data_IF_187095349729
#
_entry.id   IF_187095349729
#
_cell.length_a   1.000
_cell.length_b   1.000
_cell.length_c   1.000
_cell.angle_alpha   90.00
_cell.angle_beta   90.00
_cell.angle_gamma   90.00
#
_symmetry.space_group_name_H-M   'P 1'
#
loop_
_entity.id
_entity.type
_entity.pdbx_description
1 polymer ?
#
# COMPACT_ATOMS: atom_id res chain seq x y z
N UNK A 1 3.99 17.60 -10.39
CA UNK A 1 5.31 18.73 -11.08
C UNK A 1 6.08 17.82 -11.43
N UNK A 2 5.93 18.13 -13.20
CA UNK A 2 6.49 17.61 -14.54
C UNK A 2 8.13 18.03 -14.11
N UNK A 3 9.36 17.95 -15.00
CA UNK A 3 10.82 17.67 -15.21
C UNK A 3 11.13 19.04 -15.07
N UNK A 4 10.34 20.30 -15.33
CA UNK A 4 10.55 21.99 -14.77
C UNK A 4 11.52 22.38 -13.79
N UNK A 5 11.30 21.53 -13.05
CA UNK A 5 11.88 21.65 -11.68
C UNK A 5 13.11 21.13 -10.65
N UNK A 6 13.66 19.72 -11.42
CA UNK A 6 14.59 19.15 -11.51
C UNK A 6 16.57 19.25 -11.22
N UNK A 7 16.19 20.94 -11.88
CA UNK A 7 17.88 21.01 -12.02
C UNK A 7 18.02 22.25 -11.06
N UNK A 8 16.71 23.16 -10.72
CA UNK A 8 16.17 23.55 -9.70
C UNK A 8 16.99 23.07 -8.26
N UNK A 9 16.39 21.81 -7.92
CA UNK A 9 16.28 21.09 -6.84
C UNK A 9 17.30 20.49 -6.94
N UNK A 10 18.17 19.99 -8.03
CA UNK A 10 19.59 19.43 -8.07
C UNK A 10 20.34 20.39 -8.10
N UNK A 11 20.60 21.35 -7.62
CA UNK A 11 21.71 22.95 -7.47
C UNK A 11 21.41 23.14 -6.38
N UNK A 12 20.21 23.28 -5.77
CA UNK A 12 20.10 22.82 -4.20
C UNK A 12 20.37 22.33 -3.60
N UNK A 13 20.58 20.89 -4.17
CA UNK A 13 20.94 19.72 -3.16
C UNK A 13 22.07 20.12 -3.37
N UNK A 14 23.02 20.53 -4.49
CA UNK A 14 24.28 20.40 -4.47
C UNK A 14 25.47 21.50 -3.22
N UNK A 15 24.12 22.34 -3.58
CA UNK A 15 24.65 23.91 -2.94
C UNK A 15 24.36 23.50 -0.98
N UNK A 16 23.85 22.31 -0.60
CA UNK A 16 23.99 22.09 0.43
C UNK A 16 25.56 21.55 1.56
N UNK A 17 25.91 21.89 2.23
CA UNK A 17 27.16 21.44 3.35
C UNK A 17 26.63 20.67 3.96
N UNK A 18 27.47 19.60 4.09
CA UNK A 18 27.18 18.79 5.66
C UNK A 18 27.26 19.04 6.92
N UNK A 19 28.26 20.36 7.29
CA UNK A 19 27.67 20.92 8.56
C UNK A 19 26.66 21.75 8.48
N UNK A 20 25.67 22.52 7.54
CA UNK A 20 24.67 23.09 8.02
C UNK A 20 24.03 21.89 8.20
N UNK A 21 24.10 20.79 7.19
CA UNK A 21 22.60 19.51 8.09
C UNK A 21 22.97 19.12 9.22
N UNK A 22 24.26 18.90 9.80
CA UNK A 22 24.72 18.89 11.19
C UNK A 22 24.42 20.15 12.44
N UNK A 23 24.21 20.93 12.04
CA UNK A 23 23.89 22.28 12.71
C UNK A 23 22.66 21.80 12.38
N UNK A 24 21.78 21.68 11.34
CA UNK A 24 20.35 22.02 11.45
C UNK A 24 19.56 20.75 12.16
N UNK A 25 20.30 19.46 12.05
CA UNK A 25 19.89 18.90 12.56
C UNK A 25 19.57 18.48 14.24
N UNK A 26 21.12 19.16 14.78
CA UNK A 26 21.01 18.85 16.41
C UNK A 26 20.07 20.42 16.68
N UNK A 27 19.81 21.61 16.64
CA UNK A 27 18.93 22.42 16.31
C UNK A 27 17.17 21.85 16.19
N UNK A 28 16.99 21.09 15.32
CA UNK A 28 15.77 20.37 15.30
C UNK A 28 15.69 19.17 16.57
N UNK A 29 16.80 18.64 17.02
CA UNK A 29 16.79 17.34 18.18
C UNK A 29 16.58 18.44 19.20
N UNK A 30 17.07 19.73 19.40
CA UNK A 30 17.04 20.25 20.74
C UNK A 30 15.81 21.05 21.30
N UNK A 31 15.28 21.76 20.26
CA UNK A 31 14.43 23.10 19.80
C UNK A 31 12.76 22.55 19.61
N UNK A 32 12.86 21.18 18.94
CA UNK A 32 11.70 20.48 18.06
C UNK A 32 10.44 21.66 17.32
N UNK A 33 11.00 23.20 17.61
CA UNK A 33 9.99 23.64 16.19
C UNK A 33 11.82 25.40 16.01
N UNK A 34 11.59 25.01 14.88
CA UNK A 34 12.54 26.50 14.52
C UNK A 34 11.95 27.59 14.26
N UNK A 35 11.78 28.20 15.29
CA UNK A 35 11.36 29.51 15.28
C UNK A 35 12.08 31.04 14.57
N UNK A 36 13.53 30.65 14.95
CA UNK A 36 14.60 31.57 14.23
C UNK A 36 15.21 31.32 13.37
N UNK A 37 14.98 30.61 12.30
CA UNK A 37 15.62 29.95 10.97
C UNK A 37 16.06 30.83 10.26
N UNK A 38 17.55 30.69 9.95
CA UNK A 38 18.35 31.09 9.19
C UNK A 38 18.01 31.31 7.27
N UNK A 39 18.09 31.98 6.38
CA UNK A 39 17.65 31.78 5.21
C UNK A 39 18.93 30.66 4.93
N UNK A 40 19.92 29.85 5.17
CA UNK A 40 20.51 28.81 4.56
C UNK A 40 19.48 28.03 5.29
N UNK A 41 19.45 27.52 6.17
CA UNK A 41 18.50 26.48 6.97
C UNK A 41 17.12 26.90 6.80
N UNK A 42 16.14 27.98 6.19
CA UNK A 42 14.93 27.82 5.56
C UNK A 42 15.14 26.98 4.22
N UNK A 43 16.23 27.52 3.46
CA UNK A 43 16.47 26.77 2.32
C UNK A 43 16.99 25.25 2.00
N UNK A 44 17.07 24.94 3.32
CA UNK A 44 17.66 23.63 3.90
C UNK A 44 16.03 22.76 3.83
N UNK A 45 15.33 23.03 4.57
CA UNK A 45 13.60 22.77 5.13
C UNK A 45 13.26 22.78 3.97
N UNK A 46 13.09 23.92 3.02
CA UNK A 46 12.23 23.29 2.22
C UNK A 46 12.89 22.48 0.99
N UNK A 47 14.14 22.13 0.90
CA UNK A 47 14.53 21.06 0.22
C UNK A 47 14.19 19.87 0.58
N UNK A 48 14.36 19.57 2.22
CA UNK A 48 13.85 18.36 2.99
C UNK A 48 12.24 18.50 2.80
N UNK A 49 11.52 19.55 2.71
CA UNK A 49 10.30 19.18 2.23
C UNK A 49 9.49 18.72 0.62
N UNK A 50 10.54 19.59 -0.05
CA UNK A 50 10.43 18.72 -1.47
C UNK A 50 11.04 17.40 -1.58
N UNK A 51 11.66 16.84 -0.97
CA UNK A 51 12.45 15.82 -0.81
C UNK A 51 11.82 14.71 -0.16
N UNK A 52 10.48 14.94 1.06
CA UNK A 52 9.61 14.44 1.53
C UNK A 52 8.34 14.06 0.69
N UNK A 53 7.85 15.31 -0.02
CA UNK A 53 6.86 15.14 -1.14
C UNK A 53 7.11 14.44 -2.62
N UNK A 54 8.36 14.22 -2.84
CA UNK A 54 8.79 13.22 -3.84
C UNK A 54 9.14 12.06 -3.14
N UNK A 55 9.64 11.63 -2.19
CA UNK A 55 9.91 10.35 -1.62
C UNK A 55 8.44 9.55 -0.92
N UNK A 56 7.29 10.46 -0.94
CA UNK A 56 5.87 9.98 -0.44
C UNK A 56 5.26 8.96 -1.51
N UNK A 57 5.49 8.99 -2.86
CA UNK A 57 5.19 8.50 -4.06
C UNK A 57 6.29 7.31 -4.44
N UNK A 58 7.19 7.10 -3.20
CA UNK A 58 8.32 6.00 -3.20
C UNK A 58 7.56 5.08 -2.36
N UNK A 59 7.57 4.00 -2.69
CA UNK A 59 6.54 2.92 -2.06
C UNK A 59 7.72 2.34 -0.54
N UNK A 60 6.88 2.49 0.93
CA UNK A 60 8.26 1.87 1.60
C UNK A 60 8.67 2.92 2.34
N UNK A 61 8.86 4.46 1.97
CA UNK A 61 9.64 5.62 2.19
C UNK A 61 8.84 6.36 3.65
N UNK A 62 9.60 6.76 4.55
CA UNK A 62 8.74 7.55 5.64
C UNK A 62 7.92 8.06 4.66
N UNK A 63 7.74 9.30 4.01
CA UNK A 63 6.53 9.76 4.00
C UNK A 63 5.71 9.25 3.36
N UNK A 64 5.69 8.04 2.40
CA UNK A 64 4.82 7.35 2.37
C UNK A 64 3.59 6.48 3.07
N UNK A 65 4.72 6.01 4.50
CA UNK A 65 3.97 5.40 5.69
C UNK A 65 2.92 6.31 6.25
N UNK A 66 3.64 7.37 6.38
CA UNK A 66 2.92 8.99 6.88
C UNK A 66 1.70 8.94 5.74
N UNK A 67 2.38 8.79 4.98
CA UNK A 67 0.58 9.09 3.84
C UNK A 67 -0.91 8.00 4.41
N UNK A 68 -0.13 6.76 4.23
CA UNK A 68 -0.77 5.88 4.43
C UNK A 68 -1.62 6.09 6.32
N UNK A 69 -0.70 6.20 6.60
CA UNK A 69 -1.54 6.33 8.10
C UNK A 69 -2.46 7.59 8.35
N UNK A 70 -2.27 8.81 7.37
CA UNK A 70 -3.03 9.61 8.01
C UNK A 70 -4.59 9.15 7.21
N UNK A 71 -4.55 8.60 6.12
CA UNK A 71 -5.54 8.17 5.44
C UNK A 71 -6.38 7.37 5.95
N UNK A 72 -5.70 6.35 6.82
CA UNK A 72 -6.32 5.59 7.85
C UNK A 72 -7.08 6.50 8.64
N UNK A 73 -6.57 7.43 9.37
CA UNK A 73 -7.05 7.93 10.19
C UNK A 73 -8.07 8.54 10.04
N UNK A 74 -7.83 9.19 8.65
CA UNK A 74 -9.25 9.90 7.79
C UNK A 74 -10.82 8.78 7.87
N UNK A 75 -9.94 7.20 7.53
CA UNK A 75 -11.03 6.41 7.78
C UNK A 75 -11.97 6.18 8.81
N UNK A 76 -10.84 6.15 9.69
CA UNK A 76 -11.53 6.20 11.38
C UNK A 76 -12.15 7.34 11.75
N UNK A 77 -11.83 8.77 11.42
CA UNK A 77 -12.56 9.70 11.92
C UNK A 77 -13.93 9.90 10.92
N UNK A 78 -14.28 9.32 9.79
CA UNK A 78 -15.45 8.93 9.04
C UNK A 78 -16.38 7.84 9.03
N UNK A 79 -15.57 6.76 9.37
CA UNK A 79 -16.42 5.90 9.26
C UNK A 79 -16.51 4.91 10.63
N UNK A 80 -15.93 5.40 11.73
CA UNK A 80 -15.82 5.05 12.89
C UNK A 80 -14.29 4.01 12.82
N UNK A 81 -14.78 3.15 14.20
CA UNK A 81 -13.56 1.51 14.05
C UNK A 81 -14.19 0.86 12.94
N UNK A 82 -13.23 0.10 12.27
CA UNK A 82 -13.39 -0.88 11.68
C UNK A 82 -13.90 -2.01 12.19
N UNK A 83 -14.32 -2.85 11.69
CA UNK A 83 -15.41 -4.18 11.91
C UNK A 83 -14.51 -5.15 11.67
N UNK A 84 -13.12 -5.37 10.43
CA UNK A 84 -12.35 -6.34 10.28
C UNK A 84 -11.20 -5.63 9.69
N UNK A 85 -9.98 -6.64 10.07
CA UNK A 85 -8.74 -6.13 9.45
C UNK A 85 -8.48 -7.73 8.80
N UNK A 86 -7.64 -7.77 7.99
CA UNK A 86 -6.98 -8.94 7.14
C UNK A 86 -6.12 -8.92 6.39
N UNK A 87 -4.84 -9.82 6.39
CA UNK A 87 -3.45 -9.70 5.23
C UNK A 87 -4.58 -10.88 4.27
N UNK A 88 -3.75 -10.13 3.29
CA UNK A 88 -4.31 -11.02 1.96
C UNK A 88 -2.85 -11.18 1.17
N UNK A 89 -2.31 -12.76 1.10
CA UNK A 89 -1.00 -13.00 0.77
C UNK A 89 -1.15 -14.39 -0.25
N UNK A 90 -1.29 -13.87 -1.78
CA UNK A 90 -1.98 -15.07 -2.43
C UNK A 90 -0.14 -15.39 -3.24
N UNK A 91 0.37 -16.36 -3.02
CA UNK A 91 1.26 -16.87 -3.62
C UNK A 91 1.56 -17.48 -4.89
N UNK A 92 2.17 -16.66 -5.50
CA UNK A 92 2.43 -16.77 -7.27
C UNK A 92 3.17 -18.09 -7.18
N UNK A 93 3.81 -18.47 -6.47
CA UNK A 93 4.55 -19.99 -6.80
C UNK A 93 4.19 -20.96 -6.28
N UNK A 94 3.12 -20.83 -6.06
CA UNK A 94 2.16 -21.93 -5.85
C UNK A 94 0.58 -22.07 -6.76
N UNK A 95 0.13 -21.07 -7.02
CA UNK A 95 -1.17 -21.04 -8.32
C UNK A 95 -0.90 -20.94 -9.13
N UNK A 96 -1.74 -21.92 -10.02
CA UNK A 96 -1.96 -22.65 -11.52
C UNK A 96 -1.72 -20.81 -12.40
N UNK A 97 -3.01 -19.90 -11.32
CA UNK A 97 -3.30 -18.66 -12.50
C UNK A 97 -1.86 -18.16 -12.35
N UNK A 98 -1.27 -18.00 -11.78
CA UNK A 98 0.15 -17.36 -11.53
C UNK A 98 0.87 -17.75 -12.90
N UNK A 99 1.19 -19.04 -13.25
CA UNK A 99 1.85 -19.98 -14.32
C UNK A 99 0.88 -19.65 -15.34
N UNK A 100 -0.30 -19.38 -15.82
CA UNK A 100 -1.05 -18.93 -16.99
C UNK A 100 -0.37 -17.78 -17.26
N UNK A 101 -1.00 -16.68 -16.00
CA UNK A 101 -0.15 -15.24 -16.31
C UNK A 101 0.73 -15.16 -16.62
N UNK A 102 1.77 -15.91 -16.02
CA UNK A 102 3.16 -15.80 -16.99
C UNK A 102 3.27 -16.08 -18.02
N UNK A 103 2.63 -17.03 -18.62
CA UNK A 103 2.32 -17.35 -20.42
C UNK A 103 2.65 -19.23 -20.29
N UNK A 104 2.85 -19.76 -18.83
CA UNK A 104 3.01 -21.63 -19.42
C UNK A 104 1.38 -21.58 -20.05
N UNK A 105 1.80 -22.76 -21.16
CA UNK A 105 0.63 -23.00 -21.90
C UNK A 105 0.53 -24.65 -21.17
N UNK A 106 1.23 -24.98 -20.62
CA UNK A 106 1.25 -26.40 -20.04
C UNK A 106 0.35 -26.76 -18.68
N UNK A 107 -0.17 -25.44 -18.08
CA UNK A 107 -0.81 -25.40 -17.19
C UNK A 107 -2.21 -25.46 -17.57
N UNK A 108 -3.25 -26.56 -17.69
CA UNK A 108 -4.85 -26.33 -17.70
C UNK A 108 -5.57 -26.01 -16.37
N UNK A 109 -6.34 -25.13 -16.31
CA UNK A 109 -6.89 -24.40 -15.42
C UNK A 109 -8.29 -25.09 -15.57
N UNK A 110 -8.66 -25.85 -16.22
CA UNK A 110 -9.68 -26.40 -16.52
C UNK A 110 -9.61 -27.89 -15.58
N UNK A 111 -8.52 -28.44 -15.44
CA UNK A 111 -8.32 -29.64 -14.16
C UNK A 111 -8.49 -29.26 -12.91
N UNK A 112 -9.15 -30.01 -12.14
CA UNK A 112 -9.46 -29.86 -10.50
C UNK A 112 -7.94 -29.55 -10.29
N UNK A 113 -6.92 -30.65 -10.46
CA UNK A 113 -4.99 -30.28 -10.18
C UNK A 113 -4.53 -29.90 -11.24
N UNK A 114 -4.29 -29.07 -11.47
CA UNK A 114 -3.44 -28.62 -12.46
C UNK A 114 -1.99 -28.84 -12.85
N UNK A 115 -1.73 -29.76 -13.17
CA UNK A 115 -0.10 -30.19 -13.19
C UNK A 115 0.77 -28.98 -12.89
N UNK A 116 1.44 -28.40 -11.68
CA UNK A 116 2.19 -27.31 -12.18
C UNK A 116 3.96 -27.46 -12.28
N UNK A 117 4.60 -26.83 -12.43
CA UNK A 117 6.33 -26.68 -12.55
C UNK A 117 6.51 -26.94 -11.22
N UNK A 118 7.56 -27.81 -10.99
CA UNK A 118 9.13 -27.53 -9.82
C UNK A 118 8.51 -26.01 -9.19
N UNK A 119 9.06 -26.00 -7.55
CA UNK A 119 9.08 -25.27 -7.32
C UNK A 119 10.29 -24.02 -7.62
N UNK A 120 10.97 -24.88 -8.34
CA UNK A 120 12.57 -23.82 -8.51
C UNK A 120 12.18 -23.14 -9.61
N UNK A 121 11.46 -23.78 -10.47
CA UNK A 121 11.20 -23.27 -11.69
C UNK A 121 9.74 -22.15 -11.72
N UNK A 122 9.01 -22.44 -10.89
CA UNK A 122 7.75 -21.10 -10.37
C UNK A 122 8.81 -20.25 -9.82
N UNK A 123 9.42 -20.08 -8.78
CA UNK A 123 10.31 -18.90 -8.52
C UNK A 123 11.25 -18.28 -9.38
N UNK A 124 11.66 -18.76 -10.40
CA UNK A 124 12.69 -17.99 -11.30
C UNK A 124 11.69 -17.20 -12.29
N UNK A 125 10.13 -18.19 -12.53
CA UNK A 125 9.23 -17.11 -13.47
C UNK A 125 8.91 -16.25 -12.75
N UNK A 126 8.40 -16.07 -11.24
CA UNK A 126 8.58 -15.29 -10.54
C UNK A 126 9.27 -13.96 -10.61
N UNK A 127 10.52 -14.25 -10.29
CA UNK A 127 11.70 -12.85 -10.70
C UNK A 127 11.58 -12.92 -12.18
N UNK A 128 11.59 -13.39 -12.97
CA UNK A 128 11.70 -13.09 -14.67
C UNK A 128 10.41 -11.97 -14.99
N UNK A 129 9.61 -11.85 -14.20
CA UNK A 129 8.18 -11.41 -14.75
C UNK A 129 7.48 -10.91 -13.49
N UNK A 130 8.45 -9.96 -12.86
CA UNK A 130 7.43 -9.03 -11.84
C UNK A 130 5.89 -8.59 -11.58
N UNK A 131 5.40 -8.20 -13.31
CA UNK A 131 4.21 -7.64 -14.06
C UNK A 131 3.22 -9.20 -13.91
N UNK A 132 3.97 -9.61 -14.22
CA UNK A 132 2.76 -10.79 -14.03
C UNK A 132 2.05 -11.31 -12.99
N UNK A 133 3.25 -11.07 -12.00
CA UNK A 133 3.14 -11.41 -10.22
C UNK A 133 2.28 -10.13 -10.02
N UNK A 134 2.41 -9.29 -10.32
CA UNK A 134 1.45 -7.60 -9.82
C UNK A 134 0.30 -7.73 -10.11
N UNK A 135 0.15 -8.37 -11.61
CA UNK A 135 -1.41 -8.33 -11.99
C UNK A 135 -1.90 -9.54 -11.48
N UNK A 136 -1.49 -11.05 -10.65
CA UNK A 136 -2.00 -12.11 -10.55
C UNK A 136 -2.49 -11.32 -8.95
N UNK A 137 -1.72 -10.82 -7.77
CA UNK A 137 -1.64 -10.04 -6.90
C UNK A 137 -3.23 -9.26 -7.23
N UNK A 138 -3.43 -8.11 -7.98
CA UNK A 138 -3.89 -7.72 -8.44
C UNK A 138 -5.72 -8.64 -8.78
N UNK A 139 -5.56 -9.53 -9.33
CA UNK A 139 -6.48 -10.25 -10.09
C UNK A 139 -7.07 -11.15 -8.88
N UNK A 140 -6.36 -11.51 -7.62
CA UNK A 140 -6.81 -12.53 -6.56
C UNK A 140 -7.56 -11.33 -5.64
N UNK A 141 -6.96 -10.32 -4.97
CA UNK A 141 -7.81 -9.42 -4.49
C UNK A 141 -9.19 -9.11 -4.59
N UNK A 142 -9.08 -8.89 -5.90
CA UNK A 142 -10.16 -8.14 -6.71
C UNK A 142 -11.43 -9.23 -6.60
N UNK A 143 -10.82 -10.39 -7.17
CA UNK A 143 -11.40 -11.80 -7.43
C UNK A 143 -12.02 -11.92 -5.70
N UNK A 144 -11.52 -12.19 -4.64
CA UNK A 144 -11.73 -12.11 -3.50
C UNK A 144 -12.89 -10.79 -2.95
N UNK A 145 -12.76 -9.94 -3.25
CA UNK A 145 -13.53 -9.01 -3.13
C UNK A 145 -14.81 -8.60 -3.50
N UNK A 146 -14.78 -9.01 -5.09
CA UNK A 146 -15.77 -9.21 -5.50
C UNK A 146 -16.95 -10.54 -5.37
N UNK A 147 -16.01 -11.33 -5.20
CA UNK A 147 -16.94 -12.92 -5.24
C UNK A 147 -17.20 -13.40 -3.85
N UNK A 148 -16.62 -13.02 -3.22
CA UNK A 148 -16.91 -13.16 -1.57
C UNK A 148 -17.12 -11.74 -0.61
N UNK A 149 -16.67 -10.82 -0.86
CA UNK A 149 -17.34 -9.57 0.02
C UNK A 149 -17.92 -8.90 -0.63
N UNK A 150 -18.79 -9.12 -1.84
CA UNK A 150 -19.47 -8.70 -2.57
C UNK A 150 -19.64 -7.23 -2.80
N UNK A 151 -18.06 -6.87 -3.38
CA UNK A 151 -17.66 -5.48 -3.51
C UNK A 151 -17.55 -5.04 -5.39
N UNK A 152 -18.23 -3.96 -5.47
CA UNK A 152 -18.39 -3.40 -7.32
C UNK A 152 -17.19 -2.58 -7.09
N UNK A 153 -15.69 -2.58 -8.08
CA UNK A 153 -15.14 -1.85 -8.05
C UNK A 153 -14.91 -0.93 -9.37
N UNK A 154 -16.71 -0.68 -10.11
CA UNK A 154 -16.45 -0.15 -11.05
C UNK A 154 -17.26 0.95 -10.33
N UNK A 155 -18.72 0.55 -9.82
CA UNK A 155 -19.42 1.67 -9.01
C UNK A 155 -18.87 2.17 -7.78
N UNK A 156 -17.67 1.02 -7.30
CA UNK A 156 -17.07 1.60 -5.29
C UNK A 156 -18.19 1.44 -4.77
N UNK A 157 -19.25 0.56 -4.72
CA UNK A 157 -20.07 0.33 -3.39
C UNK A 157 -20.35 -1.20 -3.75
N UNK A 158 -20.80 -1.63 -2.44
CA UNK A 158 -21.36 -3.36 -2.35
C UNK A 158 -22.35 -3.47 -3.49
N UNK A 159 -22.69 -4.93 -3.53
CA UNK A 159 -23.46 -5.55 -4.30
C UNK A 159 -24.98 -5.72 -3.83
N UNK A 160 -26.19 -5.44 -4.00
CA UNK A 160 -27.63 -5.38 -3.22
C UNK A 160 -27.69 -6.34 -1.88
N UNK A 161 -27.17 -7.32 -2.47
CA UNK A 161 -26.74 -8.44 -1.34
C UNK A 161 -26.19 -8.40 -0.38
N UNK A 162 -25.00 -7.90 -0.50
CA UNK A 162 -23.97 -8.20 0.53
C UNK A 162 -23.17 -9.58 -0.18
N UNK A 163 -21.96 -9.01 0.68
CA UNK A 163 -21.15 -10.88 0.74
C UNK A 163 -20.98 -11.30 1.82
N UNK A 164 -20.22 -12.49 2.03
CA UNK A 164 -20.16 -13.63 3.04
C UNK A 164 -20.20 -12.60 4.66
N UNK A 165 -19.68 -11.29 4.68
CA UNK A 165 -19.44 -10.59 5.56
C UNK A 165 -20.86 -9.19 5.71
N UNK A 166 -21.75 -9.73 4.91
CA UNK A 166 -22.37 -8.59 4.58
C UNK A 166 -22.36 -6.97 3.46
N UNK A 167 -22.86 -6.20 4.09
CA UNK A 167 -23.19 -5.30 2.92
C UNK A 167 -21.07 -4.07 3.03
N UNK A 168 -20.76 -4.32 2.98
CA UNK A 168 -19.34 -3.30 2.89
C UNK A 168 -19.54 -1.66 2.57
N UNK A 169 -19.73 -1.45 3.97
CA UNK A 169 -19.34 0.72 4.02
C UNK A 169 -18.36 0.94 3.07
N UNK A 170 -17.60 0.24 3.68
CA UNK A 170 -15.96 0.96 3.18
C UNK A 170 -14.93 0.08 3.40
N UNK A 171 -13.69 0.02 2.75
CA UNK A 171 -13.02 -1.13 2.91
C UNK A 171 -11.69 0.10 2.37
N UNK A 172 -10.60 0.34 3.04
CA UNK A 172 -9.13 0.25 2.77
C UNK A 172 -7.82 -0.69 2.97
N UNK A 173 -6.96 -0.45 1.78
CA UNK A 173 -6.42 -1.48 1.48
C UNK A 173 -4.71 -1.16 0.67
N UNK A 174 -3.86 -1.24 1.26
CA UNK A 174 -2.61 -1.47 1.04
C UNK A 174 -1.39 -2.04 0.68
N UNK A 175 -0.80 -2.22 -0.25
CA UNK A 175 0.04 -3.80 -0.56
C UNK A 175 1.36 -3.34 -0.21
N UNK A 176 2.38 -4.19 0.51
CA UNK A 176 3.54 -4.61 0.43
C UNK A 176 4.00 -5.66 -0.57
N UNK A 177 5.67 -5.51 -0.63
CA UNK A 177 6.64 -6.64 -1.24
C UNK A 177 6.39 -7.35 0.07
N UNK A 178 6.46 -8.57 -0.27
CA UNK A 178 6.90 -9.80 0.73
C UNK A 178 8.29 -10.23 0.86
N UNK A 179 9.31 -10.82 1.94
CA UNK A 179 10.48 -10.95 1.87
C UNK A 179 10.77 -12.11 0.83
N UNK A 180 9.94 -12.49 -0.19
CA UNK A 180 9.95 -13.21 -1.39
C UNK A 180 9.92 -12.50 -2.23
N UNK A 181 9.67 -11.14 -2.87
CA UNK A 181 9.31 -10.57 -3.72
C UNK A 181 8.34 -10.89 -4.24
N UNK A 182 7.23 -10.88 -4.00
CA UNK A 182 5.89 -10.61 -4.76
C UNK A 182 5.17 -9.67 -3.47
N UNK A 183 4.12 -9.68 -4.07
CA UNK A 183 2.74 -8.85 -3.14
C UNK A 183 1.78 -9.19 -2.17
N UNK A 184 1.72 -8.76 -0.98
CA UNK A 184 0.65 -9.18 0.14
C UNK A 184 -0.05 -7.43 0.10
N UNK A 185 -1.74 -7.65 0.57
CA UNK A 185 -1.78 -7.10 1.17
C UNK A 185 -2.58 -6.81 2.42
N UNK A 186 -2.76 -5.40 3.10
CA UNK A 186 -3.50 -4.57 4.05
C UNK A 186 -4.07 -4.39 4.04
N UNK A 187 -6.01 -4.90 4.06
CA UNK A 187 -6.88 -4.52 4.28
C UNK A 187 -7.65 -4.54 5.60
N UNK A 188 -8.39 -3.14 6.05
CA UNK A 188 -9.37 -2.84 6.41
C UNK A 188 -10.84 -2.82 6.03
N UNK A 189 -11.86 -3.19 7.20
CA UNK A 189 -13.46 -3.60 6.31
C UNK A 189 -14.12 -2.85 7.07
N UNK A 190 -15.09 -1.58 6.62
CA UNK A 190 -16.39 -1.30 7.73
C UNK A 190 -17.37 -2.18 7.01
N UNK A 191 -18.55 -2.66 7.55
CA UNK A 191 -19.54 -2.80 7.35
C UNK A 191 -20.59 -2.22 7.57
N UNK A 192 -21.92 -2.29 6.84
CA UNK A 192 -23.14 -1.22 7.09
C UNK A 192 -24.19 -2.22 8.28
N UNK A 193 -24.31 -1.34 8.94
CA UNK A 193 -25.12 -2.08 10.67
C UNK A 193 -23.80 -3.05 11.60
N UNK A 194 -22.64 -3.13 11.16
CA UNK A 194 -21.82 -3.22 12.26
C UNK A 194 -21.52 -2.44 13.55
N UNK A 195 -22.11 -2.77 14.90
CA UNK A 195 -21.76 -1.89 16.24
C UNK A 195 -20.19 -1.35 16.88
N UNK A 196 -20.68 -0.22 16.87
CA UNK A 196 -19.38 -0.18 17.60
C UNK A 196 -18.85 -0.83 19.06
N UNK A 197 -17.70 -1.45 18.71
CA UNK A 197 -17.25 -2.01 20.49
C UNK A 197 -17.57 -1.61 21.80
N UNK A 198 -18.28 -0.51 21.88
CA UNK A 198 -18.23 0.33 22.70
C UNK A 198 -19.90 -0.20 23.60
N UNK A 199 -20.38 -0.05 21.82
CA UNK A 199 -22.34 -0.77 22.19
C UNK A 199 -21.89 -2.33 22.11
N UNK A 200 -20.91 -3.16 22.18
CA UNK A 200 -21.35 -4.47 22.04
C UNK A 200 -20.81 -4.89 23.22
N UNK A 201 -20.11 -3.94 24.00
CA UNK A 201 -19.63 -3.79 25.60
C UNK A 201 -21.00 -3.94 26.46
N UNK A 202 -21.78 -2.96 26.27
CA UNK A 202 -22.93 -2.67 26.76
C UNK A 202 -23.97 -3.57 26.85
N UNK A 203 -23.74 -4.45 25.77
CA UNK A 203 -24.52 -5.67 25.49
C UNK A 203 -24.76 -6.71 26.12
N UNK A 204 -23.26 -7.38 26.72
CA UNK A 204 -22.69 -8.13 26.83
C UNK A 204 -23.02 -8.30 28.55
#
# INVERSE_FOLDING_TARGET
>A
MGKSNFDSVAHKLTSVTLGLLECLALKLEWEHRLLNASLKERNVLQLLQQVNTLSARIPGSQASKIYVHNEICSYYGYFRLPHGCFMFNPSPAHSPIFQVMFGDKRVDLSDHFPTMPCGHECTIRLAQNPMAAAKFFKFSYQALFHHLLGWDFDNRESIATGGILGTIRAFYGTSEFTEHGYLHGHFLIWLDGGLNPSVFHDQL
#
